data_IF_138382501357
#
_entry.id   IF_138382501357
#
_cell.length_a   1.000
_cell.length_b   1.000
_cell.length_c   1.000
_cell.angle_alpha   90.00
_cell.angle_beta   90.00
_cell.angle_gamma   90.00
#
_symmetry.space_group_name_H-M   'P 1'
#
loop_
_entity.id
_entity.type
_entity.pdbx_description
1 polymer ?
#
# COMPACT_ATOMS: atom_id res chain seq x y z
N UNK A 1 -11.06 14.25 20.10
CA UNK A 1 -10.50 13.97 19.45
C UNK A 1 -9.03 13.75 18.84
N UNK A 2 -8.34 11.98 19.34
CA UNK A 2 -7.30 12.70 18.53
C UNK A 2 -6.43 12.47 17.42
N UNK A 3 -5.61 12.74 17.35
CA UNK A 3 -5.00 13.18 15.42
C UNK A 3 -3.85 12.24 15.55
N UNK A 4 -3.98 12.02 14.22
CA UNK A 4 -2.86 11.32 13.80
C UNK A 4 -2.53 11.25 12.21
N UNK A 5 -1.08 11.83 11.91
CA UNK A 5 -1.17 11.99 10.60
C UNK A 5 -0.31 11.50 9.77
N UNK A 6 -0.65 10.85 8.88
CA UNK A 6 -0.42 9.85 7.75
C UNK A 6 0.15 10.07 6.67
N UNK A 7 1.43 9.70 7.02
CA UNK A 7 2.75 10.44 6.17
C UNK A 7 2.92 9.70 4.37
N UNK A 8 1.88 10.08 3.98
CA UNK A 8 1.64 9.93 2.37
C UNK A 8 0.99 11.34 1.29
N UNK A 9 1.60 11.15 0.30
CA UNK A 9 1.13 12.05 -0.65
C UNK A 9 0.14 11.24 -1.95
N UNK A 10 -0.18 10.31 -1.58
CA UNK A 10 -1.13 9.40 -2.29
C UNK A 10 -2.47 9.84 -1.57
N UNK A 11 -3.65 10.37 -2.50
CA UNK A 11 -5.06 10.68 -1.81
C UNK A 11 -5.51 9.06 -1.45
N UNK A 12 -5.52 8.42 -2.41
CA UNK A 12 -6.12 7.48 -2.07
C UNK A 12 -5.70 6.18 -0.96
N UNK A 13 -4.70 6.50 -0.72
CA UNK A 13 -3.87 5.51 0.82
C UNK A 13 -4.66 6.27 1.60
N UNK A 14 -4.37 7.51 1.52
CA UNK A 14 -5.12 8.79 2.86
C UNK A 14 -6.38 8.44 3.07
N UNK A 15 -7.44 8.04 1.96
CA UNK A 15 -8.69 8.00 2.74
C UNK A 15 -8.87 6.40 2.93
N UNK A 16 -8.05 5.69 2.83
CA UNK A 16 -8.10 4.22 3.29
C UNK A 16 -8.65 3.64 4.35
N UNK A 17 -8.18 4.56 5.95
CA UNK A 17 -8.53 4.03 6.88
C UNK A 17 -9.60 5.25 7.44
N UNK A 18 -9.40 6.23 6.79
CA UNK A 18 -10.31 7.35 8.13
C UNK A 18 -11.43 7.52 7.90
N UNK A 19 -11.98 6.62 7.76
CA UNK A 19 -13.78 6.01 7.81
C UNK A 19 -13.38 5.29 9.23
N UNK A 20 -12.75 4.30 9.27
CA UNK A 20 -12.42 3.01 10.36
C UNK A 20 -12.04 4.11 11.76
N UNK A 21 -10.84 4.75 11.35
CA UNK A 21 -10.16 5.53 12.79
C UNK A 21 -11.22 6.70 13.32
N UNK A 22 -12.21 7.06 11.84
CA UNK A 22 -13.26 8.13 12.83
C UNK A 22 -14.35 7.16 14.01
N UNK A 23 -14.79 6.51 13.51
CA UNK A 23 -15.30 5.49 14.54
C UNK A 23 -14.78 5.12 15.49
N UNK A 24 -13.57 5.54 16.02
CA UNK A 24 -12.56 5.09 17.00
C UNK A 24 -12.04 6.91 17.48
N UNK A 25 -12.96 7.26 17.01
CA UNK A 25 -12.66 9.36 17.64
C UNK A 25 -11.38 9.44 17.25
N UNK A 26 -10.36 9.05 16.05
CA UNK A 26 -9.09 9.16 16.00
C UNK A 26 -9.42 10.18 14.45
N UNK A 27 -9.12 11.39 14.13
CA UNK A 27 -8.77 12.05 13.03
C UNK A 27 -7.70 11.83 12.20
N UNK A 28 -7.87 11.41 11.09
CA UNK A 28 -6.78 11.41 10.26
C UNK A 28 -6.25 12.36 9.70
N UNK A 29 -5.04 13.22 9.73
CA UNK A 29 -4.91 14.22 9.03
C UNK A 29 -3.36 13.65 7.83
N UNK A 30 -3.67 14.12 7.00
CA UNK A 30 -2.35 14.04 5.55
C UNK A 30 -0.97 15.15 5.22
N UNK A 31 -0.91 14.57 4.39
CA UNK A 31 0.58 15.74 4.29
C UNK A 31 -0.02 17.27 3.98
N UNK A 32 -1.07 17.03 3.90
CA UNK A 32 -1.97 18.59 2.89
C UNK A 32 -2.23 19.16 3.93
N UNK A 33 -2.65 18.89 5.61
CA UNK A 33 -2.66 19.06 6.54
C UNK A 33 -1.86 19.89 7.35
N UNK A 34 -0.98 19.64 6.93
CA UNK A 34 0.19 20.19 7.87
C UNK A 34 1.29 21.21 7.21
N UNK A 35 1.87 22.10 7.71
CA UNK A 35 2.51 22.62 7.12
C UNK A 35 4.52 21.81 7.07
N UNK A 36 4.88 20.37 7.18
CA UNK A 36 5.48 20.13 6.70
C UNK A 36 5.90 19.76 5.14
N UNK A 37 7.07 20.32 4.65
CA UNK A 37 7.96 20.10 3.52
C UNK A 37 8.99 19.05 3.53
N UNK A 38 9.25 17.92 3.64
CA UNK A 38 10.54 17.29 3.22
C UNK A 38 10.30 16.54 2.45
N UNK A 39 11.95 15.80 1.79
CA UNK A 39 12.06 15.04 1.09
C UNK A 39 12.34 13.68 1.65
N UNK A 40 11.80 12.61 1.34
CA UNK A 40 12.12 11.22 2.14
C UNK A 40 12.69 10.27 0.94
N UNK A 41 13.83 10.03 0.95
CA UNK A 41 14.52 8.71 0.68
C UNK A 41 14.33 7.61 1.24
N UNK A 42 13.50 6.79 -0.33
CA UNK A 42 12.68 5.67 0.93
C UNK A 42 13.63 4.53 -0.07
N UNK A 43 14.74 4.22 0.73
CA UNK A 43 15.69 2.97 0.50
C UNK A 43 16.09 1.74 0.80
N UNK A 44 14.99 1.26 1.32
CA UNK A 44 14.38 0.08 1.97
C UNK A 44 14.19 -0.84 1.20
N UNK A 45 14.42 -2.17 1.72
CA UNK A 45 14.21 -3.16 1.12
C UNK A 45 13.33 -3.91 0.82
N UNK A 46 12.20 -3.69 2.32
CA UNK A 46 10.38 -4.07 1.52
C UNK A 46 9.93 -3.29 2.30
N UNK A 47 8.62 -3.37 2.14
CA UNK A 47 7.42 -1.95 2.55
C UNK A 47 7.65 -2.19 4.06
N UNK A 48 7.74 -2.52 4.72
CA UNK A 48 8.27 -2.08 6.26
C UNK A 48 9.19 -1.31 6.57
N UNK A 49 10.13 -1.30 6.03
CA UNK A 49 11.47 -0.27 6.05
C UNK A 49 11.62 0.57 5.59
N UNK A 50 10.34 1.01 4.39
CA UNK A 50 10.14 2.06 3.71
C UNK A 50 9.16 2.85 4.59
N UNK A 51 8.50 1.67 5.10
CA UNK A 51 7.25 2.53 5.98
C UNK A 51 7.74 3.26 6.75
N UNK A 52 8.97 2.48 7.82
CA UNK A 52 10.04 2.93 8.80
C UNK A 52 10.23 4.49 8.32
N UNK A 53 11.23 4.38 7.48
CA UNK A 53 12.43 5.61 7.22
C UNK A 53 11.06 6.79 7.02
N UNK A 54 10.11 6.50 5.99
CA UNK A 54 8.69 7.63 5.89
C UNK A 54 8.50 8.35 7.79
N UNK A 55 7.92 6.96 8.37
CA UNK A 55 7.34 7.64 9.78
C UNK A 55 8.19 8.10 10.56
N UNK A 56 9.30 8.27 10.46
CA UNK A 56 10.55 8.24 11.40
C UNK A 56 11.31 9.72 10.76
N UNK A 57 10.82 9.88 9.68
CA UNK A 57 11.39 11.35 8.92
C UNK A 57 10.53 12.38 9.77
N UNK A 58 8.97 11.81 9.16
CA UNK A 58 7.85 12.72 9.48
C UNK A 58 7.60 13.13 11.15
N UNK A 59 8.30 11.94 11.83
CA UNK A 59 7.59 12.09 13.20
C UNK A 59 8.84 13.13 13.96
N UNK A 60 9.94 13.31 13.05
CA UNK A 60 10.65 14.42 13.84
C UNK A 60 10.20 15.77 13.68
N UNK A 61 9.37 16.33 12.54
CA UNK A 61 8.47 17.69 12.47
C UNK A 61 7.70 17.88 13.35
N UNK A 62 7.00 16.93 13.76
CA UNK A 62 5.36 16.74 14.56
C UNK A 62 5.71 16.00 15.88
N UNK A 63 4.89 16.77 16.74
CA UNK A 63 4.35 16.19 17.60
C UNK A 63 3.58 14.91 17.69
N UNK A 64 2.74 15.16 16.92
CA UNK A 64 1.77 14.11 16.29
C UNK A 64 2.00 12.61 16.36
N UNK A 65 1.31 11.79 16.62
CA UNK A 65 1.61 10.19 15.98
C UNK A 65 1.45 10.55 14.57
N UNK A 66 2.80 9.35 13.78
CA UNK A 66 2.52 9.48 12.86
C UNK A 66 2.87 7.73 12.19
N UNK A 67 1.55 7.73 11.18
CA UNK A 67 2.03 6.52 10.41
C UNK A 67 2.38 6.80 9.13
N UNK A 68 2.89 5.93 8.49
CA UNK A 68 3.39 5.23 6.87
C UNK A 68 3.30 3.99 6.88
N UNK A 69 2.90 3.92 5.43
CA UNK A 69 2.73 2.72 4.59
C UNK A 69 3.93 2.50 3.03
N UNK A 70 4.29 1.56 2.69
CA UNK A 70 4.51 1.15 2.13
C UNK A 70 3.86 -0.23 1.48
N UNK A 71 3.75 -0.55 0.05
CA UNK A 71 3.68 -1.78 -0.24
C UNK A 71 4.73 -2.23 -1.54
N UNK A 72 4.62 -3.51 -1.55
CA UNK A 72 5.21 -4.18 -2.50
C UNK A 72 4.54 -5.58 -3.23
N UNK A 73 4.76 -5.44 -4.63
CA UNK A 73 4.25 -6.27 -5.57
C UNK A 73 5.03 -7.68 -6.09
N UNK A 74 4.32 -8.59 -5.58
CA UNK A 74 4.83 -10.13 -5.79
C UNK A 74 4.18 -10.57 -6.59
N UNK A 75 4.80 -11.84 -7.68
CA UNK A 75 4.36 -12.70 -8.51
C UNK A 75 4.70 -13.99 -8.26
N UNK A 76 3.97 -14.76 -8.65
CA UNK A 76 4.03 -16.13 -8.41
C UNK A 76 4.48 -16.93 -9.40
N UNK A 77 6.00 -17.66 -8.83
CA UNK A 77 6.59 -18.10 -10.04
C UNK A 77 7.18 -17.43 -11.13
N UNK A 78 7.44 -16.57 -10.93
CA UNK A 78 8.45 -15.36 -11.54
C UNK A 78 10.11 -15.45 -10.52
N UNK A 79 10.75 -15.12 -11.82
CA UNK A 79 12.34 -15.61 -10.92
C UNK A 79 12.87 -14.47 -10.36
N UNK A 80 12.85 -14.61 -8.81
CA UNK A 80 13.57 -13.34 -8.19
C UNK A 80 14.02 -12.13 -8.71
N UNK A 81 15.00 -12.45 -9.61
CA UNK A 81 15.74 -11.07 -10.85
C UNK A 81 14.78 -10.42 -11.37
N UNK A 82 13.59 -11.17 -11.42
CA UNK A 82 12.15 -10.44 -12.48
C UNK A 82 11.04 -9.88 -11.43
N UNK A 83 11.26 -10.40 -10.01
CA UNK A 83 10.32 -10.13 -9.02
C UNK A 83 10.62 -8.03 -9.33
N UNK A 84 8.98 -8.13 -9.23
CA UNK A 84 8.75 -6.44 -8.97
C UNK A 84 9.16 -5.51 -7.85
N UNK A 85 8.74 -6.13 -6.48
CA UNK A 85 8.90 -5.39 -5.46
C UNK A 85 8.35 -4.43 -5.10
N UNK A 86 9.61 -3.28 -4.87
CA UNK A 86 9.13 -1.92 -4.73
C UNK A 86 9.00 -1.09 -5.73
N UNK A 87 9.84 -1.62 -6.85
CA UNK A 87 9.63 -1.48 -7.78
C UNK A 87 9.01 -1.66 -8.97
N UNK A 88 7.70 -1.61 -9.13
CA UNK A 88 6.43 -2.16 -9.70
C UNK A 88 6.62 -1.36 -11.10
N UNK A 89 7.12 0.40 -10.97
CA UNK A 89 7.20 1.26 -12.33
C UNK A 89 8.52 1.17 -12.99
N UNK A 90 9.79 0.32 -11.57
CA UNK A 90 10.76 0.29 -12.65
C UNK A 90 11.29 -0.78 -13.06
N UNK A 91 11.98 -1.33 -14.32
CA UNK A 91 12.87 -2.52 -14.42
C UNK A 91 13.81 -2.09 -15.19
N UNK A 92 15.35 -2.77 -14.56
CA UNK A 92 16.34 -2.33 -14.67
C UNK A 92 16.69 -1.15 -14.78
N UNK A 93 16.49 -0.19 -13.46
CA UNK A 93 16.79 0.94 -13.60
C UNK A 93 15.43 2.10 -14.32
N UNK A 94 14.90 1.42 -15.46
CA UNK A 94 13.95 2.53 -16.26
C UNK A 94 13.07 2.47 -15.63
N UNK A 95 12.41 3.86 -15.55
CA UNK A 95 11.07 4.19 -15.16
C UNK A 95 10.18 3.98 -16.28
N UNK A 96 9.26 2.32 -16.61
CA UNK A 96 8.47 2.49 -17.28
C UNK A 96 7.03 3.39 -17.96
N UNK A 97 6.75 3.52 -18.80
CA UNK A 97 5.48 4.04 -19.41
C UNK A 97 4.06 3.37 -18.88
N UNK A 98 3.00 3.84 -19.33
CA UNK A 98 1.41 2.91 -18.64
C UNK A 98 1.88 1.78 -20.12
N UNK A 99 1.87 1.99 -20.72
CA UNK A 99 1.98 1.12 -22.63
C UNK A 99 3.24 -0.20 -22.10
N UNK A 100 4.45 0.22 -21.45
CA UNK A 100 5.51 -0.56 -21.41
C UNK A 100 5.27 -1.49 -20.13
N UNK A 101 4.48 -0.68 -19.29
CA UNK A 101 3.85 -1.74 -18.13
C UNK A 101 3.40 -2.94 -18.47
N UNK A 102 2.20 -2.49 -18.90
CA UNK A 102 1.26 -3.22 -19.47
C UNK A 102 1.68 -4.19 -20.63
N UNK A 103 2.65 -3.95 -21.54
CA UNK A 103 3.78 -5.11 -22.18
C UNK A 103 4.61 -5.78 -21.43
N UNK A 104 5.26 -5.26 -20.16
CA UNK A 104 6.12 -5.79 -19.39
C UNK A 104 5.69 -6.83 -18.76
N UNK A 105 4.38 -6.47 -18.17
CA UNK A 105 4.04 -7.69 -17.08
C UNK A 105 2.85 -8.58 -17.92
N UNK A 106 2.56 -8.34 -19.03
CA UNK A 106 1.50 -9.26 -19.90
C UNK A 106 2.73 -10.43 -20.34
N UNK A 107 3.84 -10.08 -21.04
CA UNK A 107 4.76 -10.90 -21.11
C UNK A 107 5.10 -11.78 -20.01
N UNK A 108 6.07 -11.12 -18.66
CA UNK A 108 5.77 -11.92 -17.68
C UNK A 108 4.82 -13.11 -17.45
N UNK A 109 3.38 -12.56 -17.43
CA UNK A 109 2.27 -13.90 -17.73
C UNK A 109 2.14 -15.03 -18.59
N UNK A 110 3.04 -14.30 -19.59
CA UNK A 110 2.57 -15.11 -20.86
C UNK A 110 4.26 -16.27 -20.52
N UNK A 111 5.18 -15.66 -20.07
CA UNK A 111 6.42 -16.58 -19.86
C UNK A 111 5.84 -17.35 -18.80
N UNK A 112 5.69 -17.29 -17.51
CA UNK A 112 5.60 -17.81 -16.24
C UNK A 112 4.47 -18.18 -15.82
N UNK A 113 3.49 -17.64 -16.24
CA UNK A 113 1.60 -18.12 -16.22
C UNK A 113 1.30 -18.90 -16.71
N UNK A 114 0.25 -19.78 -15.34
CA UNK A 114 -0.42 -20.70 -15.92
C UNK A 114 -1.45 -20.71 -16.49
N UNK A 115 -1.38 -20.92 -18.29
CA UNK A 115 -2.87 -20.54 -18.90
C UNK A 115 -2.53 -19.22 -19.39
N UNK A 116 -1.32 -18.07 -19.25
CA UNK A 116 -1.08 -16.65 -19.02
C UNK A 116 -1.93 -16.18 -17.95
N UNK A 117 -1.78 -16.69 -17.13
CA UNK A 117 -2.42 -16.03 -15.39
C UNK A 117 -0.75 -16.32 -14.40
N UNK A 118 -0.96 -15.17 -13.60
CA UNK A 118 0.19 -15.08 -12.92
C UNK A 118 -0.58 -14.86 -11.62
N UNK A 119 -0.61 -15.30 -10.48
CA UNK A 119 -1.19 -14.87 -9.19
C UNK A 119 -0.64 -13.55 -8.70
N UNK A 120 -1.18 -12.55 -8.42
CA UNK A 120 -0.28 -11.48 -8.02
C UNK A 120 -0.74 -11.31 -6.27
N UNK A 121 0.69 -11.03 -5.48
CA UNK A 121 0.81 -10.50 -4.38
C UNK A 121 0.76 -9.45 -4.06
N UNK A 122 -0.32 -8.48 -3.27
CA UNK A 122 -0.29 -6.78 -2.77
C UNK A 122 1.02 -7.49 -1.06
N UNK A 123 1.84 -7.16 -0.85
CA UNK A 123 2.59 -7.40 0.38
C UNK A 123 2.13 -5.34 1.04
N UNK A 124 1.94 -5.54 2.22
CA UNK A 124 1.52 -4.27 2.94
C UNK A 124 2.68 -3.97 4.31
N UNK A 125 3.52 -2.93 4.16
CA UNK A 125 4.13 -2.74 5.47
C UNK A 125 3.78 -1.49 5.74
N UNK A 126 3.04 -0.99 6.97
CA UNK A 126 2.75 0.10 7.83
C UNK A 126 4.06 -0.10 9.05
N UNK A 127 4.26 1.41 9.47
CA UNK A 127 5.08 1.91 10.69
C UNK A 127 3.97 2.84 11.52
N UNK A 128 4.22 2.89 12.72
CA UNK A 128 3.81 3.90 13.41
C UNK A 128 4.90 4.32 14.72
N UNK A 129 4.81 5.80 14.28
CA UNK A 129 5.60 6.57 15.64
C UNK A 129 4.39 7.50 16.69
N UNK A 130 4.57 6.47 17.82
CA UNK A 130 3.90 7.24 18.68
C UNK A 130 4.47 7.21 19.95
N UNK A 131 4.46 8.62 21.13
CA UNK A 131 4.99 8.89 22.01
C UNK A 131 6.94 8.24 21.98
N UNK A 132 7.34 8.19 20.90
CA UNK A 132 8.86 7.81 20.75
C UNK A 132 8.81 6.30 20.48
N UNK A 133 7.65 5.34 20.69
CA UNK A 133 7.72 3.73 20.43
C UNK A 133 7.55 3.81 18.99
N UNK A 134 8.23 2.97 18.20
CA UNK A 134 7.74 2.34 16.77
C UNK A 134 7.29 0.63 16.93
N UNK A 135 5.91 0.57 15.99
CA UNK A 135 5.46 -0.44 15.71
C UNK A 135 4.74 -0.44 14.64
N UNK A 136 5.15 -1.76 14.25
CA UNK A 136 5.34 -2.48 12.92
C UNK A 136 4.10 -3.16 12.65
N UNK A 137 3.63 -3.27 11.29
CA UNK A 137 2.23 -4.16 11.05
C UNK A 137 2.32 -4.77 9.67
N UNK A 138 2.35 -5.89 8.97
CA UNK A 138 2.11 -6.36 7.93
C UNK A 138 1.33 -7.29 7.60
N UNK A 139 0.84 -7.33 6.66
CA UNK A 139 -0.39 -7.82 5.89
C UNK A 139 -0.30 -8.35 4.32
N UNK A 140 -0.79 -9.20 3.42
CA UNK A 140 -1.03 -9.73 2.60
C UNK A 140 -1.82 -9.41 1.36
N UNK A 141 -2.46 -9.21 0.54
CA UNK A 141 -3.54 -9.67 -0.38
C UNK A 141 -3.38 -10.42 -1.89
N UNK A 142 -3.74 -11.53 -1.67
CA UNK A 142 -3.79 -12.51 -3.20
C UNK A 142 -4.92 -12.46 -3.95
N UNK A 143 -5.57 -11.55 -4.19
CA UNK A 143 -7.16 -11.27 -5.05
C UNK A 143 -7.13 -11.03 -6.16
N UNK A 144 -5.70 -11.54 -7.32
CA UNK A 144 -5.83 -10.81 -8.70
C UNK A 144 -4.70 -11.72 -9.14
N UNK A 145 -4.99 -11.88 -10.55
CA UNK A 145 -4.43 -12.38 -11.42
C UNK A 145 -3.87 -11.59 -12.21
N UNK A 146 -2.57 -11.36 -12.76
CA UNK A 146 -1.96 -10.62 -13.92
C UNK A 146 -2.23 -11.43 -14.92
N UNK A 147 -2.69 -10.72 -16.05
CA UNK A 147 -2.97 -11.63 -17.37
C UNK A 147 -2.20 -11.59 -19.03
N UNK A 148 -1.35 -12.64 -19.46
CA UNK A 148 -1.11 -11.83 -20.63
C UNK A 148 -1.72 -11.21 -21.97
N UNK A 149 -2.97 -11.17 -21.66
CA UNK A 149 -4.29 -10.51 -22.80
C UNK A 149 -4.77 -9.46 -21.89
N UNK A 150 -4.59 -8.27 -22.35
CA UNK A 150 -5.01 -7.00 -21.72
C UNK A 150 -6.10 -6.78 -21.87
N UNK A 151 -6.95 -6.10 -20.69
CA UNK A 151 -8.40 -5.63 -21.14
C UNK A 151 -8.71 -4.50 -22.45
N UNK A 152 -9.95 -4.43 -23.24
CA UNK A 152 -9.53 -3.29 -24.20
C UNK A 152 -9.89 -2.35 -23.43
N UNK A 153 -10.29 -1.93 -22.17
CA UNK A 153 -10.16 -0.73 -21.90
C UNK A 153 -9.08 -0.76 -20.76
N UNK A 154 -8.60 0.74 -20.82
CA UNK A 154 -7.58 0.98 -20.43
C UNK A 154 -7.70 2.21 -19.32
N UNK A 155 -7.41 2.31 -17.70
CA UNK A 155 -7.35 2.68 -16.89
C UNK A 155 -5.98 3.63 -16.55
N UNK A 156 -6.08 4.87 -17.19
CA UNK A 156 -5.01 5.74 -17.08
C UNK A 156 -4.52 5.85 -15.61
N UNK A 157 -3.20 5.79 -15.40
CA UNK A 157 -2.32 6.03 -14.29
C UNK A 157 -2.37 4.81 -13.61
N UNK A 158 -3.48 4.04 -14.05
CA UNK A 158 -3.40 2.40 -13.24
C UNK A 158 -2.98 1.60 -14.23
N UNK A 159 -1.85 1.61 -15.04
CA UNK A 159 -1.91 0.78 -16.41
C UNK A 159 -1.85 -0.53 -15.74
N UNK A 160 -1.61 -1.58 -14.30
CA UNK A 160 -1.55 -2.74 -13.95
C UNK A 160 -3.43 -3.47 -14.01
N UNK A 161 -4.30 -2.53 -13.55
CA UNK A 161 -5.73 -2.45 -13.85
C UNK A 161 -6.14 -3.12 -15.44
N UNK A 162 -5.66 -2.56 -16.45
CA UNK A 162 -5.73 -3.27 -17.36
C UNK A 162 -5.64 -4.48 -17.45
N UNK A 163 -4.26 -5.09 -16.80
CA UNK A 163 -3.91 -7.12 -17.22
C UNK A 163 -4.24 -6.95 -15.72
N UNK A 164 -4.80 -7.03 -15.06
CA UNK A 164 -5.56 -7.55 -13.98
C UNK A 164 -7.00 -7.95 -13.74
N UNK A 165 -6.98 -9.05 -13.26
CA UNK A 165 -8.47 -9.95 -12.99
C UNK A 165 -8.89 -10.28 -11.63
N UNK A 166 -9.34 -9.46 -11.16
CA UNK A 166 -9.89 -9.65 -9.45
C UNK A 166 -10.60 -11.75 -9.33
N UNK A 167 -9.71 -12.48 -8.82
CA UNK A 167 -10.21 -13.98 -8.69
C UNK A 167 -11.92 -14.18 -8.52
N UNK A 168 -12.05 -13.65 -7.30
CA UNK A 168 -13.05 -13.64 -6.88
C UNK A 168 -14.78 -13.73 -8.15
N UNK A 169 -14.36 -11.90 -8.71
CA UNK A 169 -15.30 -12.12 -9.87
C UNK A 169 -15.40 -12.22 -11.61
N UNK A 170 -13.72 -12.77 -11.68
CA UNK A 170 -13.21 -13.10 -12.68
C UNK A 170 -13.70 -11.88 -13.72
N UNK A 171 -13.44 -10.58 -13.81
CA UNK A 171 -13.39 -9.92 -14.21
C UNK A 171 -12.25 -9.06 -14.42
N UNK A 172 -11.73 -8.00 -15.44
CA UNK A 172 -10.63 -7.38 -15.27
C UNK A 172 -11.14 -6.02 -14.08
N UNK A 173 -10.10 -5.32 -13.58
CA UNK A 173 -10.24 -4.48 -12.36
C UNK A 173 -10.78 -3.17 -13.52
N UNK A 174 -10.83 -2.89 -14.71
CA UNK A 174 -11.23 -1.91 -15.63
C UNK A 174 -12.72 -2.10 -15.53
N UNK A 175 -13.19 -3.40 -15.68
CA UNK A 175 -14.41 -3.62 -15.95
C UNK A 175 -15.33 -3.63 -14.55
N UNK A 176 -15.22 -4.05 -13.14
CA UNK A 176 -15.55 -3.87 -12.11
C UNK A 176 -16.53 -2.41 -12.01
N UNK A 177 -17.73 -2.83 -11.66
CA UNK A 177 -18.59 -1.68 -11.52
C UNK A 177 -18.98 -1.01 -10.04
N UNK A 178 -19.49 -0.33 -9.75
CA UNK A 178 -20.10 -0.23 -7.98
C UNK A 178 -20.14 -1.34 -7.19
N UNK A 179 -21.20 -1.70 -8.23
CA UNK A 179 -22.35 -2.65 -7.44
C UNK A 179 -21.09 -3.79 -7.24
N UNK A 180 -19.86 -4.63 -8.11
CA UNK A 180 -18.77 -5.27 -7.82
C UNK A 180 -18.17 -4.96 -6.72
N UNK A 181 -17.74 -3.80 -6.59
CA UNK A 181 -17.13 -3.43 -5.47
C UNK A 181 -17.63 -3.70 -4.22
N UNK A 182 -18.85 -3.87 -3.61
CA UNK A 182 -19.40 -4.30 -2.66
C UNK A 182 -19.12 -5.19 -2.53
N UNK A 183 -19.22 -6.44 -3.33
CA UNK A 183 -18.84 -7.80 -3.17
C UNK A 183 -17.35 -8.17 -2.80
N UNK A 184 -16.78 -7.33 -3.40
CA UNK A 184 -15.23 -7.95 -3.29
C UNK A 184 -14.75 -6.77 -2.41
N UNK A 185 -15.43 -5.83 -1.51
CA UNK A 185 -14.99 -5.25 -0.17
C UNK A 185 -14.29 -5.96 1.02
N UNK A 186 -13.03 -5.76 0.65
CA UNK A 186 -12.03 -6.47 1.99
C UNK A 186 -12.42 -6.06 3.47
N UNK A 187 -12.27 -6.29 4.24
CA UNK A 187 -12.28 -6.04 5.64
C UNK A 187 -10.87 -5.60 6.32
N UNK A 188 -10.59 -4.91 6.40
CA UNK A 188 -9.40 -4.06 7.07
C UNK A 188 -9.41 -3.26 8.16
N UNK A 189 -10.22 -3.99 9.39
CA UNK A 189 -10.35 -3.80 10.26
C UNK A 189 -9.24 -3.92 11.20
N UNK A 190 -8.71 -4.98 10.99
CA UNK A 190 -7.25 -5.54 11.40
C UNK A 190 -6.07 -4.66 11.49
N UNK A 191 -6.39 -3.64 10.52
CA UNK A 191 -5.34 -2.73 10.28
C UNK A 191 -5.76 -1.19 11.56
N UNK A 192 -7.12 -0.83 11.19
CA UNK A 192 -8.04 -0.26 11.83
C UNK A 192 -7.35 -0.70 13.25
N UNK A 193 -7.30 -1.95 13.85
CA UNK A 193 -7.16 -2.07 15.12
C UNK A 193 -5.77 -1.81 15.89
N UNK A 194 -4.79 -2.88 14.71
CA UNK A 194 -3.49 -1.95 14.85
C UNK A 194 -3.14 -0.52 15.85
N UNK A 195 -3.85 0.28 14.59
CA UNK A 195 -3.18 1.54 14.67
C UNK A 195 -4.05 2.03 15.93
N UNK A 196 -5.12 1.54 16.30
CA UNK A 196 -5.70 2.08 17.60
C UNK A 196 -5.25 1.85 18.89
N UNK A 197 -4.75 0.30 18.82
CA UNK A 197 -4.46 -0.20 19.96
C UNK A 197 -3.05 0.37 20.11
N UNK A 198 -2.13 0.41 19.01
CA UNK A 198 -0.63 1.01 18.99
C UNK A 198 -0.70 2.52 19.57
N UNK A 199 -1.74 3.52 19.13
CA UNK A 199 -1.85 4.80 20.14
C UNK A 199 -3.02 5.03 21.44
N UNK A 200 -3.39 3.85 21.80
CA UNK A 200 -3.51 3.83 23.27
C UNK A 200 -2.72 3.09 24.10
N UNK A 201 -1.48 2.40 23.79
CA UNK A 201 -0.73 1.72 24.33
C UNK A 201 -0.28 2.14 25.60
N UNK A 202 -0.86 2.25 26.77
CA UNK A 202 -0.10 2.97 28.02
C UNK A 202 1.06 2.28 28.56
N UNK A 203 1.73 1.12 27.77
CA UNK A 203 3.35 0.80 28.24
C UNK A 203 4.00 2.49 27.67
N UNK A 204 3.48 3.01 26.99
CA UNK A 204 3.91 4.15 26.37
C UNK A 204 4.51 5.41 27.83
N UNK A 205 3.52 5.64 28.49
CA UNK A 205 3.16 6.72 29.55
C UNK A 205 4.01 6.30 30.42
N UNK A 206 4.73 5.17 30.54
CA UNK A 206 5.42 4.82 32.34
C UNK A 206 6.49 5.54 32.03
N UNK A 207 7.49 5.89 30.64
CA UNK A 207 8.98 5.81 30.95
C UNK A 207 9.18 7.62 31.03
N UNK A 208 8.23 8.29 31.19
CA UNK A 208 8.76 10.13 31.51
C UNK A 208 8.88 10.31 33.10
N UNK A 209 8.68 9.34 34.20
CA UNK A 209 8.33 9.53 35.41
C UNK A 209 9.52 9.04 36.05
N UNK A 210 10.90 9.61 35.71
CA UNK A 210 12.09 9.86 36.74
C UNK A 210 12.55 10.87 36.36
#
# INVERSE_FOLDING_TARGET
MKELLFATGNKSKAKRFTKGLLEHDIKVLTLEDVPINIEVEENGTTAIENALIKARAYAKETNLPVFAMDDTLYLENVPEDKQPGMYVRRVNGKRLTDEEMIEYYSNLAKEYGTNGLITGRWIYGMALISNGHEYTYTWSKENFYITSTPSKIINPWYPLNTISINIKLNKYFTEITEEDKLLIQEDESHVVDFLVNSITDSKAKKKNNF
#
